data_IF_261361379432
#
_entry.id   IF_261361379432
#
_cell.length_a   1.000
_cell.length_b   1.000
_cell.length_c   1.000
_cell.angle_alpha   90.00
_cell.angle_beta   90.00
_cell.angle_gamma   90.00
#
_symmetry.space_group_name_H-M   'P 1'
#
loop_
_entity.id
_entity.type
_entity.pdbx_description
1 polymer ?
#
# COMPACT_ATOMS: atom_id res chain seq x y z
N UNK A 1 -27.30 8.07 61.87
CA UNK A 1 -26.43 7.25 62.31
C UNK A 1 -25.19 7.78 61.10
N UNK A 2 -24.04 7.71 61.54
CA UNK A 2 -22.55 7.95 61.06
C UNK A 2 -22.31 6.27 60.53
N UNK A 3 -22.41 6.09 59.38
CA UNK A 3 -21.91 4.71 58.47
C UNK A 3 -20.19 5.29 58.68
N UNK A 4 -19.65 4.39 59.56
CA UNK A 4 -17.86 4.58 59.79
C UNK A 4 -17.27 3.62 58.77
N UNK A 5 -17.10 3.80 57.45
CA UNK A 5 -16.43 3.23 56.59
C UNK A 5 -14.67 2.98 56.72
N UNK A 6 -14.32 2.05 57.51
CA UNK A 6 -13.20 1.82 57.94
C UNK A 6 -12.35 0.99 56.64
N UNK A 7 -11.33 1.47 56.28
CA UNK A 7 -10.50 0.55 54.77
C UNK A 7 -10.45 -0.81 55.57
N UNK A 8 -10.29 -1.78 54.46
CA UNK A 8 -9.68 -3.26 54.73
C UNK A 8 -8.86 -3.62 55.54
N UNK A 9 -8.35 -2.91 55.56
CA UNK A 9 -6.82 -2.91 56.11
C UNK A 9 -7.19 -2.57 57.74
N UNK A 10 -7.32 -1.71 58.06
CA UNK A 10 -7.92 -1.29 59.59
C UNK A 10 -8.75 -2.46 60.02
N UNK A 11 -9.80 -2.31 59.50
CA UNK A 11 -10.61 -3.72 59.68
C UNK A 11 -10.25 -5.18 60.37
N UNK A 12 -8.92 -5.57 59.18
CA UNK A 12 -8.15 -6.48 59.17
C UNK A 12 -7.38 -6.60 60.79
N UNK A 13 -6.99 -5.21 60.66
CA UNK A 13 -6.13 -4.98 62.28
C UNK A 13 -6.89 -5.02 63.31
N UNK A 14 -7.99 -4.53 63.55
CA UNK A 14 -8.81 -4.54 64.36
C UNK A 14 -9.07 -5.89 64.57
N UNK A 15 -9.77 -6.96 63.15
CA UNK A 15 -9.84 -8.58 63.87
C UNK A 15 -8.81 -9.20 64.04
N UNK A 16 -7.57 -8.95 63.77
CA UNK A 16 -6.37 -9.53 64.59
C UNK A 16 -6.18 -9.39 65.58
N UNK A 17 -6.43 -8.27 66.77
CA UNK A 17 -6.57 -7.47 67.43
C UNK A 17 -7.62 -8.44 68.71
N UNK A 18 -8.34 -8.32 68.08
CA UNK A 18 -9.76 -9.55 68.89
C UNK A 18 -9.62 -11.14 68.38
N UNK A 19 -8.49 -11.47 67.55
CA UNK A 19 -8.36 -12.85 67.96
C UNK A 19 -9.13 -13.81 66.60
N UNK A 20 -9.56 -12.63 65.47
CA UNK A 20 -10.54 -13.26 64.61
C UNK A 20 -9.93 -13.22 63.24
N UNK A 21 -10.18 -14.69 62.25
CA UNK A 21 -9.23 -14.77 61.10
C UNK A 21 -9.69 -13.72 60.08
N UNK A 22 -8.52 -12.87 59.57
CA UNK A 22 -8.19 -11.88 58.79
C UNK A 22 -9.63 -12.52 57.70
N UNK A 23 -10.13 -11.02 57.07
CA UNK A 23 -10.98 -10.90 55.46
C UNK A 23 -10.21 -11.35 54.45
N UNK A 24 -10.25 -12.37 53.76
CA UNK A 24 -9.58 -12.50 52.84
C UNK A 24 -9.79 -11.83 51.61
N UNK A 25 -9.47 -11.02 50.93
CA UNK A 25 -9.75 -10.32 49.52
C UNK A 25 -9.92 -11.78 48.42
N UNK A 26 -10.86 -12.75 48.08
CA UNK A 26 -10.09 -13.52 47.77
C UNK A 26 -9.54 -13.03 45.84
N UNK A 27 -8.90 -13.80 45.36
CA UNK A 27 -8.60 -13.22 44.02
C UNK A 27 -8.94 -12.05 43.32
N UNK A 28 -8.41 -10.78 43.34
CA UNK A 28 -9.14 -9.91 42.16
C UNK A 28 -9.76 -10.69 41.39
N UNK A 29 -11.04 -10.43 41.77
CA UNK A 29 -12.12 -11.06 40.38
C UNK A 29 -11.52 -11.14 38.77
N UNK A 30 -11.36 -12.39 38.70
CA UNK A 30 -11.27 -12.78 37.55
C UNK A 30 -11.21 -11.38 35.90
N UNK A 31 -13.11 -10.98 36.32
CA UNK A 31 -13.18 -9.73 35.69
C UNK A 31 -12.43 -8.97 35.44
N UNK A 32 -11.48 -8.01 37.07
CA UNK A 32 -10.89 -7.44 36.65
C UNK A 32 -10.01 -6.70 35.68
N UNK A 33 -9.28 -8.14 35.96
CA UNK A 33 -8.04 -8.30 34.78
C UNK A 33 -8.43 -8.65 33.55
N UNK A 34 -9.64 -8.80 33.31
CA UNK A 34 -10.07 -9.07 31.64
C UNK A 34 -10.40 -7.80 31.27
N UNK A 35 -11.15 -6.93 32.20
CA UNK A 35 -11.44 -5.66 31.91
C UNK A 35 -10.08 -4.43 31.58
N UNK A 36 -9.31 -4.82 32.46
CA UNK A 36 -7.87 -4.26 32.27
C UNK A 36 -6.85 -4.63 30.51
N UNK A 37 -6.99 -5.97 30.66
CA UNK A 37 -6.56 -6.37 29.05
C UNK A 37 -7.80 -6.16 27.92
N UNK A 38 -8.71 -6.38 28.44
CA UNK A 38 -9.43 -4.84 27.04
C UNK A 38 -9.30 -4.01 26.96
N UNK A 39 -9.07 -2.99 28.27
CA UNK A 39 -8.93 -1.73 28.00
C UNK A 39 -7.57 -1.46 27.09
N UNK A 40 -6.24 -2.00 27.66
CA UNK A 40 -4.92 -1.85 27.18
C UNK A 40 -5.48 -2.53 25.33
N UNK A 41 -6.10 -3.49 25.16
CA UNK A 41 -6.53 -3.83 23.73
C UNK A 41 -6.93 -2.68 22.66
N UNK A 42 -8.15 -2.33 23.42
CA UNK A 42 -8.42 -0.87 22.62
C UNK A 42 -7.99 0.06 22.57
N UNK A 43 -6.61 0.29 23.36
CA UNK A 43 -5.61 1.39 23.31
C UNK A 43 -4.75 1.36 22.43
N UNK A 44 -4.51 -0.13 22.38
CA UNK A 44 -3.29 -0.76 21.06
C UNK A 44 -4.60 -0.35 19.87
N UNK A 45 -5.65 -0.70 19.56
CA UNK A 45 -6.62 -0.85 18.34
C UNK A 45 -6.39 0.65 17.90
N UNK A 46 -6.99 1.63 19.04
CA UNK A 46 -7.01 2.71 18.41
C UNK A 46 -5.74 3.51 17.95
N UNK A 47 -4.83 3.54 18.76
CA UNK A 47 -3.32 3.97 18.18
C UNK A 47 -3.08 3.34 16.89
N UNK A 48 -2.80 2.10 17.08
CA UNK A 48 -3.26 1.43 15.26
C UNK A 48 -3.94 2.67 14.13
N UNK A 49 -5.13 2.15 14.36
CA UNK A 49 -6.24 2.98 13.65
C UNK A 49 -5.66 4.69 13.44
N UNK A 50 -5.37 5.16 14.18
CA UNK A 50 -4.29 6.42 14.40
C UNK A 50 -3.32 6.63 13.56
N UNK A 51 -2.70 5.61 13.40
CA UNK A 51 -1.22 5.51 12.73
C UNK A 51 -1.55 4.88 11.00
N UNK A 52 -2.68 3.94 11.04
CA UNK A 52 -2.88 3.80 9.60
C UNK A 52 -3.96 5.26 9.04
N UNK A 53 -4.73 5.68 9.76
CA UNK A 53 -5.12 7.22 9.32
C UNK A 53 -4.13 8.27 9.15
N UNK A 54 -3.31 8.27 9.50
CA UNK A 54 -2.39 9.41 9.45
C UNK A 54 -1.43 8.94 8.20
N UNK A 55 -1.30 7.37 7.96
CA UNK A 55 -0.82 6.62 6.66
C UNK A 55 -1.67 7.20 5.56
N UNK A 56 -2.68 6.96 5.67
CA UNK A 56 -3.94 7.12 4.69
C UNK A 56 -3.75 8.47 3.83
N UNK A 57 -3.75 9.60 4.99
CA UNK A 57 -3.80 11.18 5.03
C UNK A 57 -2.85 11.50 4.19
N UNK A 58 -1.22 11.02 4.50
CA UNK A 58 -0.25 11.59 3.79
C UNK A 58 -0.34 10.83 2.17
N UNK A 59 -0.76 9.48 1.99
CA UNK A 59 -0.98 9.31 0.17
C UNK A 59 -1.98 10.00 0.26
N UNK A 60 -3.02 10.41 0.50
CA UNK A 60 -3.80 10.81 -0.30
C UNK A 60 -3.41 12.30 -0.49
N UNK A 61 -2.92 13.07 0.46
CA UNK A 61 -2.10 14.72 -0.14
C UNK A 61 -0.81 14.19 -0.98
N UNK A 62 -0.38 13.23 -1.06
CA UNK A 62 0.86 13.04 -2.02
C UNK A 62 0.31 13.17 -3.49
N UNK A 63 -0.93 11.77 -3.80
CA UNK A 63 -1.92 11.86 -4.78
C UNK A 63 -1.89 12.94 -4.89
N UNK A 64 -3.01 13.89 -4.43
CA UNK A 64 -3.84 15.39 -4.65
C UNK A 64 -2.53 15.91 -5.24
N UNK A 65 -1.58 16.38 -4.61
CA UNK A 65 -0.49 16.74 -5.19
C UNK A 65 0.10 16.77 -6.57
N UNK A 66 0.73 15.36 -6.36
CA UNK A 66 0.66 14.65 -7.98
C UNK A 66 -0.38 14.86 -9.23
N UNK A 67 -1.35 14.98 -8.56
CA UNK A 67 -2.73 15.47 -10.07
C UNK A 67 -3.22 16.79 -10.15
N UNK A 68 -2.59 17.45 -8.96
CA UNK A 68 -2.53 18.79 -9.28
C UNK A 68 -1.47 19.34 -10.38
N UNK A 69 -0.50 18.57 -10.19
CA UNK A 69 0.82 18.83 -10.51
C UNK A 69 0.50 17.78 -12.39
N UNK A 70 -0.26 17.14 -12.65
CA UNK A 70 -0.06 16.41 -13.75
C UNK A 70 -0.53 17.52 -14.80
N UNK A 71 0.04 18.37 -15.46
CA UNK A 71 -0.45 18.68 -17.14
C UNK A 71 -1.20 17.78 -17.25
N UNK A 72 -2.60 18.38 -17.37
CA UNK A 72 -3.72 17.68 -18.14
C UNK A 72 -3.59 17.36 -19.65
N UNK A 73 -3.01 16.44 -20.21
CA UNK A 73 -2.91 16.31 -21.74
C UNK A 73 -4.07 16.89 -22.31
N UNK A 74 -3.92 17.43 -23.15
CA UNK A 74 -5.01 18.24 -24.29
C UNK A 74 -5.04 19.55 -24.37
N UNK A 75 -5.40 20.44 -25.22
CA UNK A 75 -5.47 21.75 -25.66
C UNK A 75 -6.12 22.46 -24.43
N UNK A 76 -5.37 22.75 -24.20
CA UNK A 76 -5.62 24.49 -22.79
C UNK A 76 -6.69 25.00 -23.01
N UNK A 77 -7.35 25.27 -22.41
CA UNK A 77 -8.78 26.29 -21.63
C UNK A 77 -8.45 27.29 -22.72
N UNK A 78 -6.90 27.77 -23.26
CA UNK A 78 -6.79 29.16 -23.99
C UNK A 78 -6.42 29.05 -25.30
N UNK A 79 -5.90 27.68 -25.50
CA UNK A 79 -5.85 27.30 -26.70
C UNK A 79 -7.43 27.17 -27.69
N UNK A 80 -8.52 26.05 -26.95
CA UNK A 80 -9.49 25.66 -27.65
C UNK A 80 -10.41 27.06 -27.71
N UNK A 81 -9.82 28.59 -27.90
CA UNK A 81 -10.59 29.76 -28.07
C UNK A 81 -9.73 30.16 -30.13
N UNK A 82 -8.53 29.36 -29.78
CA UNK A 82 -7.95 29.80 -30.89
C UNK A 82 -8.28 28.88 -32.40
N UNK A 83 -9.06 28.06 -31.90
CA UNK A 83 -9.77 27.53 -33.53
C UNK A 83 -11.02 28.52 -34.07
N UNK A 84 -10.22 29.46 -34.29
CA UNK A 84 -11.62 30.71 -35.20
C UNK A 84 -11.14 29.80 -36.43
N UNK A 85 -12.86 29.13 -36.63
CA UNK A 85 -13.33 29.03 -37.90
C UNK A 85 -12.49 28.06 -38.68
N UNK A 86 -11.96 26.75 -38.58
CA UNK A 86 -11.65 25.64 -39.14
C UNK A 86 -12.50 25.79 -40.58
N UNK A 87 -11.71 26.73 -41.79
CA UNK A 87 -12.23 26.39 -43.13
C UNK A 87 -11.58 24.95 -43.50
N UNK A 88 -12.49 24.41 -44.23
CA UNK A 88 -12.92 22.98 -44.38
C UNK A 88 -11.42 22.65 -45.67
N UNK A 89 -11.25 23.55 -46.21
CA UNK A 89 -9.44 23.17 -46.81
C UNK A 89 -8.20 22.89 -45.26
N UNK A 90 -8.19 23.61 -44.85
CA UNK A 90 -7.21 23.68 -43.62
C UNK A 90 -7.07 22.82 -42.99
N UNK A 91 -8.97 22.04 -42.64
CA UNK A 91 -9.20 20.36 -41.93
C UNK A 91 -8.83 19.80 -42.82
N UNK A 92 -8.81 19.61 -44.10
CA UNK A 92 -8.35 18.67 -44.74
C UNK A 92 -6.97 18.61 -45.01
N UNK A 93 -6.06 19.19 -44.95
CA UNK A 93 -4.48 19.62 -45.08
C UNK A 93 -4.21 19.01 -43.77
N UNK A 94 -4.48 19.49 -42.46
CA UNK A 94 -4.48 18.75 -41.01
C UNK A 94 -4.83 17.28 -40.97
N UNK A 95 -5.83 17.24 -41.53
CA UNK A 95 -5.88 15.25 -41.53
C UNK A 95 -5.47 14.64 -42.22
N UNK A 96 -5.07 14.80 -43.67
CA UNK A 96 -3.98 14.41 -44.68
C UNK A 96 -2.57 14.15 -43.77
N UNK A 97 -1.94 15.23 -43.16
CA UNK A 97 -0.69 15.55 -42.68
C UNK A 97 -0.63 14.38 -41.18
N UNK A 98 -1.93 14.20 -40.03
CA UNK A 98 -1.88 13.88 -39.14
C UNK A 98 -2.14 12.12 -39.48
N UNK A 99 -2.62 11.69 -40.73
CA UNK A 99 -2.50 10.57 -41.08
C UNK A 99 -1.00 9.99 -41.57
N UNK A 100 -0.18 10.78 -42.07
CA UNK A 100 1.06 10.34 -42.54
C UNK A 100 2.02 10.16 -41.32
N UNK A 101 2.05 10.99 -40.37
CA UNK A 101 2.74 10.89 -39.13
C UNK A 101 2.32 9.96 -38.46
N UNK A 102 0.56 9.30 -38.10
CA UNK A 102 0.27 8.15 -37.84
C UNK A 102 1.14 7.28 -38.11
N UNK A 103 1.36 6.62 -39.65
CA UNK A 103 1.55 5.88 -40.17
C UNK A 103 3.19 5.96 -40.17
N UNK A 104 4.13 7.05 -39.79
CA UNK A 104 5.29 6.99 -39.90
C UNK A 104 5.69 6.63 -38.95
N UNK A 105 4.50 6.83 -37.54
CA UNK A 105 4.91 6.60 -36.03
C UNK A 105 4.86 4.83 -35.92
N UNK A 106 3.54 4.22 -36.58
CA UNK A 106 3.59 3.14 -36.69
C UNK A 106 4.82 2.37 -37.46
N UNK A 107 5.40 2.77 -38.67
CA UNK A 107 6.56 2.65 -39.27
C UNK A 107 7.23 2.21 -37.78
N UNK A 108 8.06 3.50 -37.27
CA UNK A 108 9.54 3.58 -36.23
C UNK A 108 9.13 2.72 -35.30
N UNK A 109 7.72 2.39 -34.80
CA UNK A 109 7.60 2.10 -33.67
C UNK A 109 7.92 0.44 -34.10
N UNK A 110 7.36 -0.28 -35.35
CA UNK A 110 7.88 -1.46 -35.89
C UNK A 110 8.83 -1.65 -36.34
N UNK A 111 9.73 -0.93 -36.66
CA UNK A 111 10.94 -0.82 -36.64
C UNK A 111 12.16 -0.90 -35.52
N UNK A 112 11.12 -0.37 -34.83
CA UNK A 112 12.50 -0.30 -33.38
C UNK A 112 12.23 -1.71 -32.48
N UNK A 113 10.98 -2.21 -32.65
CA UNK A 113 10.32 -3.56 -32.11
C UNK A 113 11.03 -4.71 -33.02
N UNK A 114 11.38 -4.59 -34.12
CA UNK A 114 11.87 -5.59 -34.80
C UNK A 114 13.68 -5.20 -34.01
N UNK A 115 14.30 -4.45 -34.40
CA UNK A 115 15.58 -3.44 -33.80
C UNK A 115 15.81 -4.84 -32.38
N UNK A 116 14.54 -4.18 -31.28
CA UNK A 116 14.84 -4.86 -30.23
C UNK A 116 14.87 -6.40 -30.28
N UNK A 117 14.12 -6.81 -30.93
CA UNK A 117 14.25 -8.54 -30.83
C UNK A 117 15.38 -9.20 -31.53
N UNK A 118 15.93 -8.50 -32.57
CA UNK A 118 17.48 -8.54 -33.22
C UNK A 118 18.35 -8.42 -32.10
N UNK A 119 18.48 -7.64 -31.05
CA UNK A 119 19.37 -7.59 -30.71
C UNK A 119 19.65 -8.23 -28.95
N UNK A 120 17.95 -8.59 -28.53
CA UNK A 120 17.58 -9.21 -27.69
C UNK A 120 18.07 -11.12 -28.00
N UNK A 121 17.89 -11.48 -29.54
CA UNK A 121 18.60 -12.86 -30.09
C UNK A 121 19.83 -12.57 -30.32
N UNK A 122 20.68 -11.37 -30.65
CA UNK A 122 21.80 -11.13 -30.73
C UNK A 122 22.98 -11.52 -29.44
N UNK A 123 21.78 -11.05 -27.99
CA UNK A 123 22.72 -11.07 -26.62
C UNK A 123 22.79 -12.69 -26.61
N UNK A 124 23.91 -13.13 -26.87
CA UNK A 124 24.28 -14.48 -26.40
C UNK A 124 24.64 -13.83 -24.40
N UNK A 125 23.39 -14.55 -23.33
CA UNK A 125 23.98 -14.22 -22.14
C UNK A 125 25.39 -14.98 -21.55
N UNK A 126 26.95 -13.99 -20.80
CA UNK A 126 28.27 -14.36 -20.49
C UNK A 126 27.47 -14.86 -19.18
N UNK A 127 27.97 -15.64 -18.53
CA UNK A 127 28.41 -16.37 -17.71
C UNK A 127 27.87 -15.59 -16.23
N UNK A 128 29.17 -14.14 -16.49
CA UNK A 128 28.88 -13.26 -15.36
C UNK A 128 27.50 -12.81 -15.22
N UNK A 129 26.60 -12.68 -16.38
CA UNK A 129 25.19 -12.27 -16.56
C UNK A 129 24.03 -13.06 -15.93
N UNK A 130 24.73 -14.92 -15.90
CA UNK A 130 23.87 -15.62 -15.36
C UNK A 130 24.09 -16.10 -13.61
N UNK A 131 25.12 -15.37 -13.00
CA UNK A 131 25.64 -15.80 -11.77
C UNK A 131 24.74 -15.23 -10.87
N UNK A 132 24.37 -15.87 -9.97
CA UNK A 132 22.98 -15.79 -9.21
C UNK A 132 21.99 -16.31 -9.48
N UNK A 133 21.16 -16.60 -10.73
CA UNK A 133 20.09 -17.14 -11.00
C UNK A 133 20.08 -18.60 -10.58
N UNK A 134 19.19 -18.79 -9.73
CA UNK A 134 18.91 -20.52 -9.41
C UNK A 134 18.13 -20.97 -10.40
N UNK A 135 18.44 -21.97 -11.32
CA UNK A 135 17.96 -22.75 -12.06
C UNK A 135 16.83 -24.19 -11.77
N UNK A 136 15.58 -23.70 -11.18
CA UNK A 136 15.30 -25.16 -10.38
C UNK A 136 15.00 -26.26 -11.74
N UNK A 137 16.06 -27.10 -11.55
CA UNK A 137 15.59 -28.82 -12.12
C UNK A 137 14.69 -29.14 -10.67
N UNK A 138 13.34 -29.71 -11.22
CA UNK A 138 13.10 -30.56 -10.62
C UNK A 138 13.82 -31.72 -10.96
N UNK A 139 14.91 -33.09 -10.28
CA UNK A 139 15.31 -34.13 -11.10
C UNK A 139 14.16 -35.19 -11.56
N UNK A 140 12.82 -34.83 -11.24
CA UNK A 140 11.86 -35.82 -11.01
C UNK A 140 11.07 -35.15 -13.28
N UNK A 141 11.59 -34.17 -13.85
CA UNK A 141 11.61 -34.12 -14.88
C UNK A 141 12.86 -34.65 -15.86
N UNK A 142 13.93 -34.99 -15.55
CA UNK A 142 14.41 -35.73 -16.39
C UNK A 142 14.36 -36.90 -16.68
N UNK A 143 13.57 -36.96 -17.92
CA UNK A 143 13.62 -38.13 -18.76
C UNK A 143 14.84 -38.68 -18.98
N UNK A 144 15.40 -39.76 -18.55
CA UNK A 144 16.58 -40.44 -19.32
C UNK A 144 16.18 -40.80 -20.49
N UNK A 145 17.04 -40.78 -21.12
CA UNK A 145 16.45 -40.61 -22.76
C UNK A 145 16.26 -42.31 -22.98
N UNK A 146 15.37 -42.56 -23.90
CA UNK A 146 15.00 -43.76 -24.54
C UNK A 146 16.22 -43.27 -26.08
N UNK A 147 17.02 -44.17 -26.09
CA UNK A 147 17.32 -44.61 -27.85
C UNK A 147 16.55 -44.73 -28.64
#
# INVERSE_FOLDING_TARGET
MSEISASIEETNAIRAKLGLKPLNLGPETSGAKIAEENLKRQREEQAQKAREDEIKSKIAKSRNRRELNKVVPGKGLGEASDDEADDVYKWTIKSRKKEKERLAVEAAKRERQLQEMDEVYQQEYDEDQLAGLRVGHDLANFQEGEE
#
